data_IF_957207805778
#
_entry.id   IF_957207805778
#
_cell.length_a   1.000
_cell.length_b   1.000
_cell.length_c   1.000
_cell.angle_alpha   90.00
_cell.angle_beta   90.00
_cell.angle_gamma   90.00
#
_symmetry.space_group_name_H-M   'P 1'
#
loop_
_entity.id
_entity.type
_entity.pdbx_description
1 polymer ?
#
# COMPACT_ATOMS: atom_id res chain seq x y z
N UNK A 1 37.29 -11.17 35.72
CA UNK A 1 36.93 -10.02 34.82
C UNK A 1 36.26 -10.64 33.88
N UNK A 2 34.95 -10.95 33.95
CA UNK A 2 34.33 -11.64 32.25
C UNK A 2 32.59 -11.47 32.68
N UNK A 3 32.22 -10.11 32.18
CA UNK A 3 30.80 -9.99 31.92
C UNK A 3 30.83 -9.35 30.61
N UNK A 4 28.94 -10.15 29.89
CA UNK A 4 29.32 -10.65 28.68
C UNK A 4 28.92 -8.70 27.85
N UNK A 5 29.27 -8.84 26.67
CA UNK A 5 28.83 -8.74 25.38
C UNK A 5 26.79 -8.26 25.12
N UNK A 6 26.48 -7.56 25.77
CA UNK A 6 25.33 -7.21 25.66
C UNK A 6 25.17 -7.16 23.91
N UNK A 7 24.25 -7.60 23.21
CA UNK A 7 23.76 -7.19 21.97
C UNK A 7 22.54 -6.76 22.37
N UNK A 8 22.45 -5.54 22.35
CA UNK A 8 21.04 -4.95 22.01
C UNK A 8 20.56 -5.29 20.69
N UNK A 9 19.89 -6.29 20.58
CA UNK A 9 19.09 -6.67 19.14
C UNK A 9 17.87 -5.24 19.40
N UNK A 10 17.82 -4.48 18.32
CA UNK A 10 16.34 -3.94 18.81
C UNK A 10 15.25 -4.70 18.18
N UNK A 11 14.57 -4.99 18.88
CA UNK A 11 13.54 -5.71 18.63
C UNK A 11 12.66 -4.58 17.92
N UNK A 12 12.60 -4.39 16.65
CA UNK A 12 12.07 -3.87 16.00
C UNK A 12 10.19 -4.50 16.07
N UNK A 13 9.32 -3.68 17.17
CA UNK A 13 7.68 -4.37 17.29
C UNK A 13 7.26 -4.41 15.95
N UNK A 14 7.26 -4.93 15.00
CA UNK A 14 6.47 -4.59 13.86
C UNK A 14 5.15 -4.58 14.13
N UNK A 15 4.66 -3.54 14.41
CA UNK A 15 3.14 -2.87 14.64
C UNK A 15 2.33 -3.77 13.12
N UNK A 16 1.76 -4.52 13.68
CA UNK A 16 0.74 -5.32 12.33
C UNK A 16 -0.21 -4.17 12.14
N UNK A 17 0.03 -3.26 11.05
CA UNK A 17 -0.43 -2.73 10.10
C UNK A 17 -1.73 -3.23 9.66
N UNK A 18 -2.97 -2.92 10.40
CA UNK A 18 -3.90 -3.64 9.78
C UNK A 18 -4.65 -3.57 8.51
N UNK A 19 -4.32 -2.47 7.72
CA UNK A 19 -4.38 -2.43 6.19
C UNK A 19 -3.63 -2.69 4.97
N UNK A 20 -2.90 -3.08 5.81
CA UNK A 20 -1.44 -3.65 4.85
C UNK A 20 -0.44 -4.50 5.36
N UNK A 21 -0.16 -5.53 5.02
CA UNK A 21 0.51 -6.73 5.14
C UNK A 21 1.78 -6.79 4.20
N UNK A 22 1.85 -5.88 3.08
CA UNK A 22 3.03 -6.42 1.61
C UNK A 22 3.60 -4.70 1.73
N UNK A 23 4.74 -4.88 2.12
CA UNK A 23 5.97 -2.96 2.46
C UNK A 23 5.96 -2.79 1.06
N UNK A 24 5.99 -4.07 -0.10
CA UNK A 24 6.37 -3.52 -1.63
C UNK A 24 5.19 -3.25 -2.30
N UNK A 25 4.03 -3.25 -1.76
CA UNK A 25 3.14 -3.37 -1.94
C UNK A 25 2.34 -1.93 -1.99
N UNK A 26 2.78 -1.28 -0.65
CA UNK A 26 2.39 -0.17 -0.22
C UNK A 26 3.22 0.48 -1.01
N UNK A 27 4.55 0.35 -0.55
CA UNK A 27 5.03 1.66 -1.63
C UNK A 27 5.10 2.02 -2.90
N UNK A 28 4.55 0.57 -3.74
CA UNK A 28 4.16 1.14 -5.52
C UNK A 28 2.57 1.55 -5.08
N UNK A 29 1.82 1.17 -4.23
CA UNK A 29 0.59 1.92 -4.10
C UNK A 29 0.72 3.63 -3.81
N UNK A 30 1.87 3.95 -2.84
CA UNK A 30 2.36 5.26 -2.67
C UNK A 30 2.85 5.86 -3.52
N UNK A 31 3.87 5.65 -4.01
CA UNK A 31 3.84 5.45 -5.48
C UNK A 31 3.46 6.37 -6.65
N UNK A 32 2.76 5.57 -6.73
CA UNK A 32 1.41 5.66 -7.68
C UNK A 32 0.12 6.46 -7.86
N UNK A 33 -0.21 6.46 -6.40
CA UNK A 33 -1.60 7.33 -5.38
C UNK A 33 -0.70 9.16 -5.20
N UNK A 34 0.80 8.76 -4.20
CA UNK A 34 0.86 9.89 -4.57
C UNK A 34 1.49 10.31 -5.71
N UNK A 35 1.26 11.32 -6.06
CA UNK A 35 1.38 12.21 -7.34
C UNK A 35 3.04 12.98 -6.43
N UNK A 36 3.55 12.84 -7.28
CA UNK A 36 5.40 14.12 -7.13
C UNK A 36 4.83 15.08 -5.99
N UNK A 37 5.56 15.23 -5.18
CA UNK A 37 5.47 16.11 -4.52
C UNK A 37 5.65 17.88 -4.68
N UNK A 38 6.22 17.72 -5.74
CA UNK A 38 6.93 18.86 -6.68
C UNK A 38 5.60 19.69 -7.52
N UNK A 39 4.34 18.76 -7.91
CA UNK A 39 3.06 19.27 -8.33
C UNK A 39 1.91 19.05 -7.79
N UNK A 40 0.99 20.00 -7.09
CA UNK A 40 -0.30 19.68 -6.48
C UNK A 40 -1.11 19.70 -7.66
N UNK A 41 -0.91 18.88 -8.58
CA UNK A 41 -2.29 18.71 -9.71
C UNK A 41 -2.83 17.34 -9.39
N UNK A 42 -3.32 16.73 -7.96
CA UNK A 42 -3.96 15.95 -7.15
C UNK A 42 -4.70 15.37 -8.75
N UNK A 43 -4.40 13.92 -8.63
CA UNK A 43 -5.16 13.10 -9.47
C UNK A 43 -6.28 12.47 -8.34
N UNK A 44 -7.10 13.52 -8.55
CA UNK A 44 -8.86 14.05 -7.58
C UNK A 44 -9.84 12.60 -7.81
N UNK A 45 -9.04 12.13 -9.09
CA UNK A 45 -9.95 11.27 -9.69
C UNK A 45 -9.64 9.56 -9.45
N UNK A 46 -10.30 8.72 -8.65
CA UNK A 46 -10.22 7.36 -8.25
C UNK A 46 -10.21 6.43 -9.26
N UNK A 47 -10.66 6.87 -10.93
CA UNK A 47 -10.64 6.30 -11.78
C UNK A 47 -9.32 6.22 -12.03
N UNK A 48 -8.67 7.31 -12.58
CA UNK A 48 -7.17 7.55 -12.69
C UNK A 48 -6.27 7.13 -11.80
N UNK A 49 -6.33 6.91 -10.30
CA UNK A 49 -5.77 6.38 -9.38
C UNK A 49 -5.81 5.05 -9.56
N UNK A 50 -6.49 4.31 -9.99
CA UNK A 50 -7.12 2.87 -9.64
C UNK A 50 -6.02 2.33 -10.90
N UNK A 51 -6.40 2.83 -12.30
CA UNK A 51 -6.16 2.41 -13.46
C UNK A 51 -3.74 2.67 -13.25
N UNK A 52 -4.10 3.59 -12.78
CA UNK A 52 -1.94 3.55 -12.50
C UNK A 52 -1.61 3.00 -11.59
N UNK A 53 -2.40 2.39 -10.36
CA UNK A 53 -2.01 1.45 -8.92
C UNK A 53 -2.06 0.18 -10.27
N UNK A 54 -3.40 -0.08 -10.57
CA UNK A 54 -3.18 -1.39 -11.37
C UNK A 54 -2.33 -1.65 -12.11
N UNK A 55 -1.51 -0.64 -12.75
CA UNK A 55 -0.63 -0.79 -14.27
C UNK A 55 0.79 -1.18 -13.45
N UNK A 56 1.09 -0.06 -12.31
CA UNK A 56 2.49 -0.08 -11.79
C UNK A 56 2.54 -1.57 -10.75
N UNK A 57 1.62 -1.93 -10.23
CA UNK A 57 1.35 -3.66 -9.56
C UNK A 57 1.47 -4.91 -10.36
N UNK A 58 0.28 -4.62 -11.36
CA UNK A 58 1.05 -5.80 -12.11
C UNK A 58 2.50 -5.92 -13.02
N UNK A 59 3.07 -4.59 -13.54
CA UNK A 59 4.21 -4.55 -14.09
C UNK A 59 5.13 -5.03 -12.90
N UNK A 60 5.35 -4.34 -11.62
CA UNK A 60 6.32 -4.63 -10.84
C UNK A 60 6.15 -5.91 -10.30
N UNK A 61 5.36 -6.76 -9.84
CA UNK A 61 4.49 -7.94 -9.20
C UNK A 61 4.92 -9.43 -10.52
N UNK A 62 4.34 -8.90 -11.51
CA UNK A 62 4.05 -10.32 -13.01
C UNK A 62 2.86 -10.68 -12.80
N UNK A 63 1.72 -10.47 -11.36
CA UNK A 63 0.93 -11.29 -10.98
C UNK A 63 -0.33 -10.11 -11.43
N UNK A 64 -1.54 -11.11 -11.14
CA UNK A 64 -2.94 -9.72 -11.47
C UNK A 64 -3.15 -9.58 -9.92
N UNK A 65 -3.52 -8.17 -10.06
CA UNK A 65 -3.97 -7.85 -9.34
C UNK A 65 -5.88 -7.20 -8.80
N UNK A 66 -6.39 -7.14 -7.88
CA UNK A 66 -7.77 -6.11 -8.16
C UNK A 66 -7.33 -4.81 -7.45
N UNK A 67 -7.73 -3.66 -8.07
CA UNK A 67 -7.50 -2.62 -7.03
C UNK A 67 -8.80 -1.75 -6.91
N UNK A 68 -9.20 -1.26 -6.19
CA UNK A 68 -10.30 -0.51 -5.58
C UNK A 68 -10.08 0.95 -5.01
N UNK A 69 -10.26 2.15 -5.67
CA UNK A 69 -10.39 3.50 -5.70
C UNK A 69 -11.43 3.71 -5.53
N UNK A 70 -11.93 5.15 -4.43
CA UNK A 70 -13.26 6.21 -4.58
C UNK A 70 -12.54 7.21 -3.65
N UNK A 71 -13.71 7.90 -4.22
CA UNK A 71 -13.37 9.30 -3.59
C UNK A 71 -14.07 9.61 -1.89
N UNK A 72 -13.54 9.43 -1.42
CA UNK A 72 -14.31 9.29 -0.01
C UNK A 72 -14.20 7.85 0.50
N UNK A 73 -15.09 7.25 1.55
CA UNK A 73 -14.46 6.08 2.47
C UNK A 73 -15.73 4.89 1.95
N UNK A 74 -15.27 3.56 1.82
CA UNK A 74 -15.87 2.42 1.56
C UNK A 74 -15.18 1.30 2.01
N UNK A 75 -16.94 0.41 2.43
CA UNK A 75 -16.33 -0.91 2.83
C UNK A 75 -16.28 -1.90 1.79
N UNK A 76 -15.19 -2.91 2.15
CA UNK A 76 -15.37 -3.94 0.73
C UNK A 76 -14.65 -5.00 2.10
N UNK A 77 -15.11 -6.10 1.43
CA UNK A 77 -14.29 -7.51 1.84
C UNK A 77 -13.90 -8.34 1.10
N UNK A 78 -12.52 -8.79 1.15
CA UNK A 78 -11.66 -9.90 -0.21
C UNK A 78 -11.23 -10.68 0.76
N UNK A 79 -11.08 -11.82 0.36
CA UNK A 79 -10.37 -13.29 0.82
C UNK A 79 -9.56 -12.77 0.00
N UNK A 80 -7.99 -13.08 0.80
CA UNK A 80 -6.54 -12.76 0.27
C UNK A 80 -5.56 -12.96 1.22
N UNK A 81 -4.78 -13.18 0.68
CA UNK A 81 -3.37 -13.34 1.66
C UNK A 81 -2.97 -11.88 1.52
N UNK A 82 -2.44 -10.96 0.30
CA UNK A 82 -1.79 -9.80 -0.14
C UNK A 82 -2.87 -8.82 -0.36
N UNK A 83 -2.31 -8.08 0.18
CA UNK A 83 -3.33 -6.77 0.81
C UNK A 83 -2.99 -5.14 0.73
N UNK A 84 -3.39 -4.38 0.29
CA UNK A 84 -2.75 -2.58 1.24
C UNK A 84 -3.93 -1.92 0.97
N UNK A 85 -4.19 -1.19 1.52
CA UNK A 85 -4.27 -0.06 1.87
C UNK A 85 -3.58 1.53 1.98
N UNK A 86 -4.23 2.48 0.84
CA UNK A 86 -3.22 3.78 0.76
C UNK A 86 -4.57 5.07 0.82
N UNK A 87 -4.57 5.78 1.43
CA UNK A 87 -5.14 7.01 1.76
C UNK A 87 -4.81 8.22 1.10
N UNK A 88 -5.09 9.29 0.54
CA UNK A 88 -4.91 10.58 0.28
C UNK A 88 -6.20 11.19 0.84
N UNK A 89 -5.79 13.38 0.54
CA UNK A 89 -6.98 13.98 1.24
C UNK A 89 -8.50 13.52 0.56
N UNK A 90 -7.99 13.10 -1.50
CA UNK A 90 -9.49 13.44 -1.51
C UNK A 90 -9.86 11.69 -2.09
N UNK A 91 -8.86 10.22 -2.54
CA UNK A 91 -9.10 9.38 -2.42
C UNK A 91 -8.34 7.98 -1.62
N UNK A 92 -9.22 7.05 -1.19
CA UNK A 92 -8.49 5.97 -0.48
C UNK A 92 -8.95 4.67 -2.06
N UNK A 93 -7.76 3.81 -1.92
CA UNK A 93 -7.67 2.64 -2.46
C UNK A 93 -6.92 2.02 -2.04
N UNK A 94 -7.83 0.40 -2.42
CA UNK A 94 -7.85 -0.74 -1.99
C UNK A 94 -7.35 -1.64 -2.54
N UNK A 95 -6.05 -2.44 -2.53
CA UNK A 95 -5.55 -3.59 -3.83
C UNK A 95 -4.99 -4.63 -3.16
N UNK A 96 -5.79 -5.88 -3.94
CA UNK A 96 -5.38 -7.01 -3.23
C UNK A 96 -4.91 -8.18 -4.27
N UNK A 97 -4.65 -9.19 -3.76
CA UNK A 97 -4.44 -11.06 -4.98
C UNK A 97 -5.90 -11.46 -4.65
N UNK A 98 -6.02 -11.68 -6.01
CA UNK A 98 -6.93 -12.73 -5.75
C UNK A 98 -6.88 -13.93 -5.91
N UNK A 99 -7.29 -14.74 -4.91
CA UNK A 99 -6.75 -16.67 -4.72
C UNK A 99 -7.00 -17.62 -5.52
#
# INVERSE_FOLDING_TARGET
>A
MHGARVFSSKDVEVEDDPTCNDVKLKTIMQESCAVNITYRNLTKDATVAKRSIQKAIEEKFSAKFNVICANGDFSYVAYTETYCQTSNDDVTCYAFKPL
#
